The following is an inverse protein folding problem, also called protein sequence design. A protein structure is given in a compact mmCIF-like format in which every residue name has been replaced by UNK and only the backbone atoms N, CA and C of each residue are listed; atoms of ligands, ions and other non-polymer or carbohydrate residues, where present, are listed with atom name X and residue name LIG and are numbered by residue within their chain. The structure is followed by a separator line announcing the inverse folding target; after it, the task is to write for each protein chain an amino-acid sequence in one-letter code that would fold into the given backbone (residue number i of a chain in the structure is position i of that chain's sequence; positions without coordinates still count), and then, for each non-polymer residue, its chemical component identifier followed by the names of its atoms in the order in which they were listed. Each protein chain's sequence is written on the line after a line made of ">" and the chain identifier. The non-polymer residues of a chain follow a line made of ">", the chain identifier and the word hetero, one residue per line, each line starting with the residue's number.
data_IF_228976647908
#
_entry.id   IF_228976647908
#
_cell.length_a   1.000
_cell.length_b   1.000
_cell.length_c   1.000
_cell.angle_alpha   90.00
_cell.angle_beta   90.00
_cell.angle_gamma   90.00
#
_symmetry.space_group_name_H-M   'P 1'
#
loop_
_entity.id
_entity.type
_entity.pdbx_description
1 polymer ?
#
# COMPACT_ATOMS: atom_id res chain seq x y z
N UNK A 1 -7.83 -22.30 -22.54
CA UNK A 1 -7.68 -20.82 -22.33
C UNK A 1 -7.90 -19.77 -21.09
N UNK A 2 -6.81 -19.76 -20.22
CA UNK A 2 -7.14 -19.23 -19.18
C UNK A 2 -7.30 -17.66 -18.93
N UNK A 3 -8.54 -17.03 -18.85
CA UNK A 3 -8.54 -16.00 -19.26
C UNK A 3 -7.77 -15.27 -18.01
N UNK A 4 -7.00 -13.87 -18.89
CA UNK A 4 -5.52 -13.28 -17.97
C UNK A 4 -6.87 -12.67 -16.91
N UNK A 5 -6.59 -12.12 -16.01
CA UNK A 5 -7.14 -11.36 -14.89
C UNK A 5 -6.72 -9.72 -15.54
N UNK A 6 -7.72 -8.78 -15.79
CA UNK A 6 -7.29 -7.31 -16.16
C UNK A 6 -6.78 -6.65 -14.77
N UNK A 7 -6.23 -5.71 -14.57
CA UNK A 7 -5.31 -4.70 -13.46
C UNK A 7 -5.91 -3.31 -13.75
N UNK A 8 -6.70 -2.76 -13.21
CA UNK A 8 -7.14 -1.47 -13.18
C UNK A 8 -6.50 -0.67 -11.99
N UNK A 9 -6.13 0.21 -12.37
CA UNK A 9 -5.63 1.20 -11.38
C UNK A 9 -5.96 2.77 -11.57
N UNK A 10 -6.73 3.16 -10.23
CA UNK A 10 -7.04 4.55 -9.41
C UNK A 10 -6.01 5.51 -9.39
N UNK A 11 -6.18 6.45 -9.66
CA UNK A 11 -4.71 7.42 -9.37
C UNK A 11 -5.01 8.97 -9.22
N UNK A 12 -4.50 9.46 -8.44
CA UNK A 12 -4.91 11.15 -8.38
C UNK A 12 -4.72 11.61 -9.59
N UNK A 13 -5.60 11.93 -10.80
CA UNK A 13 -5.62 13.16 -12.02
C UNK A 13 -4.75 14.32 -11.65
N UNK A 14 -3.39 14.54 -12.09
CA UNK A 14 -2.61 15.48 -11.40
C UNK A 14 -2.31 16.85 -12.44
N UNK A 15 -2.57 17.81 -12.47
CA UNK A 15 -2.53 19.17 -13.04
C UNK A 15 -1.55 19.15 -12.95
N UNK A 16 -0.53 20.66 -14.20
CA UNK A 16 0.91 20.87 -13.76
C UNK A 16 1.12 21.53 -12.76
N UNK A 17 -0.27 22.35 -11.91
CA UNK A 17 -0.53 23.65 -10.77
C UNK A 17 -0.10 22.59 -9.65
N UNK A 18 -0.73 21.52 -9.38
CA UNK A 18 -0.30 20.69 -8.13
C UNK A 18 1.27 19.77 -8.39
N UNK A 19 1.60 19.09 -9.62
CA UNK A 19 2.50 18.97 -9.52
C UNK A 19 3.67 19.80 -9.05
N UNK A 20 4.25 21.50 -9.32
CA UNK A 20 4.57 21.93 -9.05
C UNK A 20 5.28 22.18 -7.31
N UNK A 21 3.79 21.89 -6.62
CA UNK A 21 3.92 21.94 -4.97
C UNK A 21 4.36 20.37 -4.42
N UNK A 22 3.72 19.36 -5.02
CA UNK A 22 3.75 17.88 -4.07
C UNK A 22 4.51 17.38 -4.88
N UNK A 23 5.18 17.97 -5.79
CA UNK A 23 6.28 16.78 -7.05
C UNK A 23 5.53 15.94 -8.25
N UNK A 24 6.62 15.11 -8.53
CA UNK A 24 6.09 14.32 -9.92
C UNK A 24 5.56 12.95 -8.87
N UNK A 25 4.51 12.63 -9.59
CA UNK A 25 3.32 11.92 -9.31
C UNK A 25 3.55 11.40 -10.61
N UNK A 26 3.14 9.65 -10.60
CA UNK A 26 3.27 8.78 -11.62
C UNK A 26 1.64 8.58 -12.88
N UNK A 27 0.90 9.52 -12.11
CA UNK A 27 -0.50 9.87 -12.66
C UNK A 27 -1.09 8.40 -13.33
N UNK A 28 -1.91 9.08 -14.10
CA UNK A 28 -2.48 7.69 -15.19
C UNK A 28 -1.88 7.29 -15.91
N UNK A 29 -1.25 7.49 -16.76
CA UNK A 29 0.17 7.53 -17.82
C UNK A 29 0.92 6.11 -17.25
N UNK A 30 1.84 7.11 -15.59
CA UNK A 30 2.69 6.11 -15.23
C UNK A 30 2.63 5.31 -14.54
N UNK A 31 0.41 4.89 -13.89
CA UNK A 31 -0.07 3.90 -13.36
C UNK A 31 0.41 2.62 -14.85
N UNK A 32 0.16 2.85 -15.94
CA UNK A 32 0.27 2.23 -17.30
C UNK A 32 1.42 1.30 -17.51
N UNK A 33 2.15 2.73 -17.83
CA UNK A 33 3.71 2.70 -17.70
C UNK A 33 4.49 1.93 -17.25
N UNK A 34 4.72 1.95 -15.42
CA UNK A 34 5.49 1.56 -14.47
C UNK A 34 5.00 0.68 -13.86
N UNK A 35 3.69 0.15 -13.31
CA UNK A 35 3.31 -0.32 -12.39
C UNK A 35 2.33 -1.49 -12.89
N UNK A 36 2.19 -1.68 -14.40
CA UNK A 36 1.37 -2.84 -15.20
C UNK A 36 0.38 -2.72 -15.04
N UNK A 37 -0.50 -1.81 -14.64
CA UNK A 37 -1.55 -1.70 -14.92
C UNK A 37 -2.58 -1.96 -16.21
N UNK A 38 -3.04 -3.38 -16.95
CA UNK A 38 -3.76 -2.84 -17.99
C UNK A 38 -4.71 -1.42 -18.31
N UNK A 39 -5.02 -0.74 -17.71
CA UNK A 39 -5.69 0.27 -17.56
C UNK A 39 -5.77 1.63 -16.16
N UNK A 40 -5.99 2.86 -16.42
CA UNK A 40 -5.80 3.66 -15.26
C UNK A 40 -6.92 4.45 -15.20
N UNK A 41 -7.44 5.04 -14.26
CA UNK A 41 -8.61 5.75 -13.90
C UNK A 41 -8.13 6.69 -13.38
N UNK A 42 -8.92 8.46 -12.98
CA UNK A 42 -9.15 9.10 -11.85
C UNK A 42 -9.74 8.91 -10.70
N UNK A 43 -8.88 9.10 -9.49
CA UNK A 43 -9.48 8.23 -8.32
C UNK A 43 -10.70 9.16 -7.97
N UNK A 44 -11.57 10.31 -8.67
CA UNK A 44 -12.40 10.88 -7.83
C UNK A 44 -13.55 10.38 -8.69
N UNK A 45 -12.95 9.55 -9.77
CA UNK A 45 -14.07 9.08 -10.75
C UNK A 45 -14.16 7.47 -10.23
N UNK A 46 -13.87 7.18 -8.63
CA UNK A 46 -14.11 5.47 -8.24
C UNK A 46 -15.37 5.55 -8.13
N UNK A 47 -15.82 5.95 -7.65
CA UNK A 47 -17.55 5.04 -7.42
C UNK A 47 -18.62 4.70 -8.42
N UNK A 48 -17.91 5.95 -9.70
CA UNK A 48 -18.89 5.65 -10.63
C UNK A 48 -18.65 4.19 -11.88
N UNK A 49 -17.08 3.96 -12.07
CA UNK A 49 -16.19 3.48 -12.34
C UNK A 49 -16.57 1.83 -11.93
N UNK A 50 -16.02 1.96 -10.42
CA UNK A 50 -15.80 0.94 -9.61
C UNK A 50 -17.48 0.37 -9.49
N UNK A 51 -18.25 0.92 -9.39
CA UNK A 51 -20.05 0.18 -9.20
C UNK A 51 -19.64 -0.65 -10.58
N UNK A 52 -19.65 -0.26 -11.86
CA UNK A 52 -19.97 -0.65 -13.06
C UNK A 52 -18.78 -1.62 -13.51
N UNK A 53 -17.95 -1.84 -12.62
CA UNK A 53 -16.44 -2.81 -12.97
C UNK A 53 -17.51 -4.63 -11.85
N UNK A 54 -18.01 -3.92 -10.53
CA UNK A 54 -18.84 -4.96 -9.85
C UNK A 54 -20.01 -5.33 -10.48
N UNK A 55 -20.67 -4.84 -11.44
CA UNK A 55 -21.78 -5.56 -12.21
C UNK A 55 -21.26 -6.98 -12.50
N UNK A 56 -21.99 -8.37 -11.88
CA UNK A 56 -22.66 -9.28 -12.51
C UNK A 56 -20.80 -9.89 -11.93
N UNK A 57 -20.51 -9.69 -11.02
CA UNK A 57 -19.15 -10.93 -10.80
C UNK A 57 -19.79 -11.33 -9.34
N UNK A 58 -19.36 -11.87 -9.15
CA UNK A 58 -19.63 -13.12 -7.90
C UNK A 58 -19.35 -13.22 -6.83
N UNK A 59 -18.14 -12.65 -6.62
CA UNK A 59 -17.55 -12.34 -5.40
C UNK A 59 -16.23 -11.11 -5.78
N UNK A 60 -16.33 -10.40 -4.31
CA UNK A 60 -15.58 -9.63 -4.08
C UNK A 60 -14.70 -9.50 -2.84
N UNK A 61 -13.28 -9.04 -2.87
CA UNK A 61 -12.22 -9.96 -2.14
C UNK A 61 -11.78 -8.45 -2.00
N UNK A 62 -12.04 -8.25 -0.63
CA UNK A 62 -11.04 -6.87 -0.15
C UNK A 62 -10.58 -6.84 1.57
N UNK A 63 -10.39 -5.74 2.32
CA UNK A 63 -9.59 -5.40 3.56
C UNK A 63 -11.35 -5.06 4.64
N UNK A 64 -12.36 -6.14 4.56
CA UNK A 64 -13.03 -5.92 5.57
C UNK A 64 -12.95 -5.96 6.82
N UNK A 65 -13.39 -4.73 7.12
CA UNK A 65 -13.71 -4.40 9.04
C UNK A 65 -12.36 -3.63 9.11
N UNK A 66 -11.71 -3.28 8.39
CA UNK A 66 -10.39 -2.55 8.26
C UNK A 66 -10.64 -1.15 8.59
N UNK A 67 -11.42 -0.59 7.44
CA UNK A 67 -11.50 0.64 6.75
C UNK A 67 -12.80 1.26 6.99
N UNK A 68 -13.88 1.79 8.05
CA UNK A 68 -14.90 2.35 7.81
C UNK A 68 -15.82 2.78 6.73
N UNK A 69 -14.45 3.82 6.24
CA UNK A 69 -15.44 4.49 5.15
C UNK A 69 -15.55 3.84 3.84
N UNK A 70 -14.19 2.95 3.43
CA UNK A 70 -14.17 1.58 2.59
C UNK A 70 -15.30 0.59 2.58
N UNK A 71 -15.65 0.19 3.94
CA UNK A 71 -16.98 -0.85 4.13
C UNK A 71 -18.06 -0.14 3.79
N UNK A 72 -18.21 1.08 4.02
CA UNK A 72 -19.57 2.41 3.79
C UNK A 72 -19.49 2.54 2.19
N UNK A 73 -18.64 3.20 1.40
CA UNK A 73 -18.14 2.85 0.17
C UNK A 73 -18.61 1.49 -0.58
N UNK A 74 -18.16 0.58 -0.48
CA UNK A 74 -18.73 -0.62 -0.68
C UNK A 74 -19.97 -0.79 -0.57
N UNK A 75 -20.76 -0.57 0.43
CA UNK A 75 -22.25 -0.94 0.59
C UNK A 75 -22.99 -0.19 -0.07
N UNK A 76 -22.82 1.35 -0.45
CA UNK A 76 -23.11 2.11 -1.60
C UNK A 76 -22.95 1.48 -2.73
N UNK A 77 -21.88 1.27 -3.53
CA UNK A 77 -22.09 0.87 -4.67
C UNK A 77 -22.48 -0.66 -4.69
N UNK A 78 -22.57 -1.50 -4.28
CA UNK A 78 -23.39 -2.76 -4.13
C UNK A 78 -24.80 -2.31 -4.19
N UNK A 79 -25.88 -1.28 -3.33
CA UNK A 79 -26.51 -0.51 -3.60
C UNK A 79 -27.02 0.13 -4.39
N UNK A 80 -26.03 0.55 -5.41
CA UNK A 80 -26.81 1.07 -6.70
C UNK A 80 -26.55 0.16 -7.72
N UNK A 81 -25.99 -1.43 -7.41
CA UNK A 81 -26.16 -2.20 -8.36
C UNK A 81 -27.22 -2.07 -8.27
N UNK A 82 -28.21 -3.14 -7.09
CA UNK A 82 -28.93 -3.83 -6.81
C UNK A 82 -29.90 -2.89 -7.06
N UNK A 83 -30.04 -1.46 -7.32
CA UNK A 83 -30.99 -0.61 -7.22
C UNK A 83 -31.26 -0.83 -9.37
N UNK A 84 -30.06 -1.44 -10.14
CA UNK A 84 -30.33 -1.84 -11.61
C UNK A 84 -31.01 -3.03 -12.09
N UNK A 85 -31.05 -3.55 -10.84
CA UNK A 85 -31.51 -5.35 -10.74
C UNK A 85 -32.76 -6.02 -12.03
N UNK A 86 -33.91 -4.70 -12.33
CA UNK A 86 -34.77 -4.52 -13.29
C UNK A 86 -33.88 -4.54 -15.04
N UNK A 87 -32.86 -4.38 -14.93
CA UNK A 87 -32.35 -3.89 -16.07
C UNK A 87 -31.47 -5.71 -16.16
N UNK A 88 -31.35 -6.88 -15.65
CA UNK A 88 -30.80 -7.72 -15.66
C UNK A 88 -29.28 -8.05 -14.89
N UNK A 89 -29.14 -6.50 -14.41
CA UNK A 89 -27.56 -6.31 -13.49
C UNK A 89 -28.14 -7.34 -12.51
N UNK A 90 -27.15 -7.89 -11.89
CA UNK A 90 -26.85 -8.92 -10.69
C UNK A 90 -25.82 -8.07 -10.04
N UNK A 91 -25.60 -7.45 -8.85
CA UNK A 91 -24.77 -7.49 -7.22
C UNK A 91 -24.09 -8.45 -7.36
N UNK A 92 -22.57 -8.53 -6.91
CA UNK A 92 -21.98 -9.46 -6.34
C UNK A 92 -22.75 -10.20 -5.02
N UNK A 93 -22.87 -11.10 -5.07
CA UNK A 93 -23.23 -12.25 -3.72
C UNK A 93 -22.48 -12.75 -2.73
N UNK A 94 -21.37 -12.37 -2.64
CA UNK A 94 -20.29 -12.87 -2.08
C UNK A 94 -19.17 -11.90 -1.37
N UNK A 95 -18.85 -11.15 -0.72
CA UNK A 95 -17.92 -9.90 -0.05
C UNK A 95 -16.86 -11.24 1.15
N UNK A 96 -15.94 -11.06 0.63
CA UNK A 96 -15.13 -11.76 1.40
C UNK A 96 -13.52 -10.88 2.03
N UNK A 97 -12.84 -11.26 3.35
CA UNK A 97 -11.85 -10.68 3.89
C UNK A 97 -10.53 -11.43 2.86
N UNK A 98 -9.87 -10.16 1.88
CA UNK A 98 -8.74 -10.56 1.28
C UNK A 98 -7.55 -11.01 2.18
N UNK A 99 -7.62 -10.78 3.41
CA UNK A 99 -6.42 -10.78 4.47
C UNK A 99 -5.82 -12.28 4.55
N UNK A 100 -6.48 -12.75 4.94
CA UNK A 100 -6.25 -14.27 5.27
C UNK A 100 -5.64 -14.56 3.73
N UNK A 101 -5.57 -14.59 3.15
CA UNK A 101 -4.64 -14.80 1.76
C UNK A 101 -4.02 -14.13 1.36
N UNK A 102 -3.76 -13.02 1.61
CA UNK A 102 -2.84 -11.82 1.37
C UNK A 102 -1.86 -12.37 3.03
N UNK A 103 -2.45 -12.67 3.95
CA UNK A 103 -1.35 -13.14 4.79
C UNK A 103 -0.50 -14.31 4.63
N UNK A 104 -1.03 -15.30 4.00
CA UNK A 104 -0.41 -16.15 3.78
C UNK A 104 0.73 -16.18 2.84
N UNK A 105 0.32 -15.35 1.64
CA UNK A 105 1.04 -15.03 0.67
C UNK A 105 2.35 -14.00 1.26
N UNK A 106 2.12 -13.41 1.70
CA UNK A 106 2.97 -12.15 2.71
C UNK A 106 4.10 -13.78 3.58
N UNK A 107 3.35 -14.82 4.18
CA UNK A 107 4.44 -15.21 5.24
C UNK A 107 5.78 -15.97 4.41
N UNK A 108 5.28 -16.52 3.43
CA UNK A 108 6.41 -16.92 2.66
C UNK A 108 7.14 -16.17 1.76
N UNK A 109 8.33 -15.77 1.95
CA UNK A 109 9.33 -14.80 1.29
C UNK A 109 9.61 -15.25 0.07
N UNK A 110 9.81 -14.34 -0.89
CA UNK A 110 10.56 -14.76 -1.93
C UNK A 110 11.97 -14.48 -2.13
N UNK A 111 12.85 -15.00 -2.84
CA UNK A 111 13.86 -14.37 -2.74
C UNK A 111 14.58 -13.07 -2.80
N UNK A 112 13.85 -12.16 -3.69
CA UNK A 112 14.24 -10.91 -3.78
C UNK A 112 13.82 -10.41 -2.41
N UNK A 113 12.44 -10.26 -1.54
CA UNK A 113 12.39 -9.87 -0.31
C UNK A 113 13.60 -10.31 0.68
N UNK A 114 13.95 -11.93 0.87
CA UNK A 114 14.55 -11.96 1.58
C UNK A 114 16.33 -11.71 1.42
N UNK A 115 16.62 -10.45 0.26
CA UNK A 115 17.55 -9.96 0.27
C UNK A 115 17.88 -8.90 0.38
N UNK A 116 16.88 -8.24 0.26
CA UNK A 116 15.77 -7.07 1.22
C UNK A 116 15.90 -6.95 2.44
N UNK A 117 15.25 -7.71 3.05
CA UNK A 117 15.47 -8.18 4.57
C UNK A 117 16.58 -8.34 5.21
N UNK A 118 17.69 -9.09 3.93
CA UNK A 118 19.29 -9.32 4.61
C UNK A 118 19.82 -8.18 4.75
N UNK A 119 19.44 -7.39 3.50
CA UNK A 119 20.14 -6.16 3.69
C UNK A 119 19.62 -5.09 4.78
N UNK A 120 18.66 -4.62 5.14
CA UNK A 120 17.66 -4.18 5.98
C UNK A 120 18.25 -4.19 7.51
N UNK A 121 18.63 -5.83 7.65
CA UNK A 121 19.00 -6.41 9.05
C UNK A 121 20.90 -6.09 9.44
N UNK A 122 21.47 -6.05 7.90
CA UNK A 122 23.20 -5.70 7.91
C UNK A 122 23.34 -4.01 8.56
N UNK A 123 22.31 -3.27 7.50
CA UNK A 123 22.01 -2.02 8.40
C UNK A 123 22.19 -1.80 9.05
N UNK A 124 21.07 -2.43 10.15
CA UNK A 124 20.60 -2.05 11.72
C UNK A 124 21.39 -2.95 12.58
N UNK A 125 22.68 -4.21 12.17
CA UNK A 125 23.22 -4.04 12.87
C UNK A 125 24.64 -3.23 13.10
N UNK A 126 24.94 -2.71 12.10
CA UNK A 126 25.76 -1.65 12.14
C UNK A 126 25.52 -0.17 12.68
N UNK A 127 24.50 0.10 12.64
CA UNK A 127 23.88 1.05 13.62
C UNK A 127 24.14 0.65 14.66
N UNK A 128 23.75 -0.15 15.38
CA UNK A 128 23.63 -0.78 17.09
C UNK A 128 24.81 -0.88 17.21
N UNK A 129 26.19 -1.33 16.10
CA UNK A 129 27.18 -1.32 16.81
C UNK A 129 28.13 -0.10 16.77
N UNK A 130 27.94 1.11 16.15
CA UNK A 130 28.02 2.27 15.97
C UNK A 130 27.10 2.86 17.05
N UNK A 131 25.79 2.79 17.54
CA UNK A 131 25.46 3.31 19.11
C UNK A 131 26.16 2.79 20.39
N UNK A 132 27.00 1.58 19.89
CA UNK A 132 27.08 0.96 21.17
C UNK A 132 28.31 1.64 21.22
N UNK A 133 29.44 2.11 20.26
CA UNK A 133 30.83 3.06 20.01
C UNK A 133 30.21 4.21 20.78
N UNK A 134 29.29 5.08 19.90
CA UNK A 134 29.03 5.83 20.38
C UNK A 134 28.75 6.45 22.09
N UNK A 135 27.88 5.53 22.37
CA UNK A 135 27.50 5.19 23.77
C UNK A 135 28.59 5.72 25.23
N UNK A 136 27.76 6.63 25.96
CA UNK A 136 29.12 7.16 27.12
C UNK A 136 28.09 7.98 27.89
N UNK A 137 28.80 7.81 29.39
CA UNK A 137 27.80 8.66 30.53
C UNK A 137 28.04 10.19 29.78
N UNK A 138 26.93 10.69 30.14
CA UNK A 138 26.35 11.73 29.92
C UNK A 138 25.67 12.25 28.49
N UNK A 139 25.50 11.41 27.90
CA UNK A 139 24.68 11.31 26.79
C UNK A 139 23.28 10.63 27.09
N UNK A 140 22.07 11.44 26.64
CA UNK A 140 21.08 11.36 26.72
C UNK A 140 20.39 10.26 25.49
N UNK A 141 19.59 9.38 26.02
CA UNK A 141 18.61 8.33 25.36
C UNK A 141 18.48 9.08 23.50
N UNK A 142 18.05 10.18 23.52
CA UNK A 142 17.38 10.44 22.28
C UNK A 142 18.45 10.69 21.49
N UNK A 143 19.90 11.19 22.01
CA UNK A 143 20.81 10.88 21.12
C UNK A 143 21.47 10.01 21.04
N UNK A 144 21.31 8.62 21.28
CA UNK A 144 21.76 7.43 20.59
C UNK A 144 20.40 6.93 19.60
N UNK A 145 19.21 7.80 19.57
CA UNK A 145 18.12 7.16 18.67
C UNK A 145 18.81 8.19 17.75
N UNK A 146 18.88 9.28 17.61
CA UNK A 146 19.88 10.53 17.19
C UNK A 146 20.54 9.14 15.97
N UNK A 147 22.04 8.67 16.69
CA UNK A 147 23.05 7.96 15.58
C UNK A 147 22.45 6.91 14.98
N UNK A 148 21.66 6.08 15.46
CA UNK A 148 20.62 5.18 14.79
C UNK A 148 19.85 5.97 13.36
N UNK A 149 19.38 6.73 13.57
CA UNK A 149 18.45 6.81 12.38
C UNK A 149 19.38 7.50 11.51
N UNK A 150 20.59 8.49 12.09
CA UNK A 150 21.37 9.32 11.23
C UNK A 150 22.29 7.99 10.17
N UNK A 151 22.48 6.80 10.79
CA UNK A 151 23.04 6.02 10.12
C UNK A 151 22.03 5.09 9.01
N UNK A 152 20.67 4.73 9.27
CA UNK A 152 19.83 4.01 8.24
C UNK A 152 20.08 5.38 7.51
N UNK A 153 19.40 7.02 7.34
CA UNK A 153 19.29 7.64 6.81
C UNK A 153 20.72 7.59 5.21
N UNK A 154 22.15 7.50 6.18
CA UNK A 154 23.15 7.04 5.56
C UNK A 154 22.98 6.40 4.05
N UNK A 155 22.75 5.38 5.13
CA UNK A 155 22.57 3.62 4.01
C UNK A 155 20.90 3.93 2.93
N UNK A 156 20.24 4.86 2.87
CA UNK A 156 19.75 5.23 1.97
C UNK A 156 18.26 4.53 2.82
N UNK A 157 17.82 4.15 4.28
CA UNK A 157 16.73 3.98 5.03
C UNK A 157 16.12 5.06 5.39
N UNK A 158 15.17 5.72 4.49
CA UNK A 158 14.66 7.21 5.35
C UNK A 158 13.38 7.15 6.11
N UNK A 159 13.02 5.87 6.49
CA UNK A 159 12.08 5.41 7.77
C UNK A 159 12.60 4.92 8.48
N UNK A 160 12.84 4.30 9.65
CA UNK A 160 12.45 3.39 10.84
C UNK A 160 11.30 2.39 10.85
N UNK A 161 11.41 0.83 10.84
CA UNK A 161 10.48 0.11 10.64
C UNK A 161 9.37 0.07 11.73
N UNK A 162 9.99 1.18 13.05
CA UNK A 162 9.04 0.90 14.27
C UNK A 162 10.14 2.36 15.08
N UNK A 163 9.54 3.18 16.02
CA UNK A 163 10.18 4.31 17.10
C UNK A 163 11.35 3.53 17.47
N UNK A 164 12.39 3.91 17.42
CA UNK A 164 13.42 3.72 18.52
C UNK A 164 13.69 3.02 19.66
N UNK A 165 13.82 1.84 20.38
CA UNK A 165 13.84 1.88 21.77
C UNK A 165 15.27 2.24 22.78
N UNK A 166 15.14 3.09 23.02
CA UNK A 166 16.48 3.57 23.86
C UNK A 166 16.49 3.40 25.28
N UNK A 167 16.15 2.80 26.35
CA UNK A 167 16.40 2.51 27.20
C UNK A 167 17.71 2.82 28.50
N UNK A 168 17.68 3.16 29.11
CA UNK A 168 19.42 3.62 29.73
C UNK A 168 19.02 3.76 31.37
#
# INVERSE_FOLDING_TARGET
>A
AESRANTFYFAVNLTEKKALWEGAHAGLEGATKHFAADDSFPIDDVDEILSGMLENKFKVFYPMGRDSDLDLSLQDWIRHIRDKSRTGVQAPAEMASIEPILHEMRLFKSAEELKLMRRAAEITAQAHRKAMQLSRAGRFEYQIEADIIHHFMSEGLRAVAYPSIVAS
#
